data_IF_800257461732
#
_entry.id   IF_800257461732
#
_cell.length_a   1.000
_cell.length_b   1.000
_cell.length_c   1.000
_cell.angle_alpha   90.00
_cell.angle_beta   90.00
_cell.angle_gamma   90.00
#
_symmetry.space_group_name_H-M   'P 1'
#
loop_
_entity.id
_entity.type
_entity.pdbx_description
1 polymer ?
#
# COMPACT_ATOMS: atom_id res chain seq x y z
N UNK A 1 21.96 -10.58 4.51
CA UNK A 1 22.61 -9.70 2.85
C UNK A 1 23.56 -9.18 2.77
N UNK A 2 23.54 -7.21 3.56
CA UNK A 2 24.76 -6.84 3.13
C UNK A 2 25.54 -7.05 4.17
N UNK A 3 26.02 -8.01 5.13
CA UNK A 3 27.20 -8.84 5.12
C UNK A 3 27.49 -9.35 4.36
N UNK A 4 26.78 -10.50 3.89
CA UNK A 4 27.55 -11.35 2.76
C UNK A 4 27.84 -10.50 1.68
N UNK A 5 26.99 -9.59 1.19
CA UNK A 5 27.39 -8.86 -0.18
C UNK A 5 28.83 -8.02 0.25
N UNK A 6 28.77 -7.51 1.37
CA UNK A 6 30.47 -6.90 2.04
C UNK A 6 31.48 -7.39 1.77
N UNK A 7 31.39 -8.91 2.14
CA UNK A 7 32.66 -9.95 2.39
C UNK A 7 33.07 -10.45 0.94
N UNK A 8 31.55 -10.37 -0.35
CA UNK A 8 31.75 -10.43 -1.68
C UNK A 8 32.39 -9.11 -2.30
N UNK A 9 32.04 -8.39 -1.84
CA UNK A 9 33.34 -6.83 -2.37
C UNK A 9 34.43 -6.90 -1.99
N UNK A 10 35.24 -7.26 -1.19
CA UNK A 10 35.98 -7.30 0.21
C UNK A 10 37.03 -8.57 -0.69
N UNK A 11 36.68 -9.61 -1.46
CA UNK A 11 37.30 -10.35 -1.83
C UNK A 11 37.92 -10.30 -3.52
N UNK A 12 38.92 -10.87 -3.44
CA UNK A 12 39.13 -10.85 -4.88
C UNK A 12 38.69 -12.30 -5.67
N UNK A 13 38.35 -13.40 -4.97
CA UNK A 13 37.88 -14.71 -5.13
C UNK A 13 36.40 -15.14 -4.56
N UNK A 14 35.59 -14.27 -4.48
CA UNK A 14 34.93 -14.64 -3.77
C UNK A 14 34.45 -16.52 -3.58
N UNK A 15 34.28 -17.22 -2.71
CA UNK A 15 33.69 -18.71 -2.39
C UNK A 15 32.26 -18.66 -3.21
N UNK A 16 31.65 -19.88 -3.92
CA UNK A 16 30.56 -20.11 -4.45
C UNK A 16 29.49 -20.56 -3.34
N UNK A 17 29.40 -20.75 -2.14
CA UNK A 17 28.88 -20.54 -1.26
C UNK A 17 28.44 -19.64 -0.77
N UNK A 18 28.90 -18.47 -0.71
CA UNK A 18 28.64 -17.23 -0.98
C UNK A 18 27.83 -16.34 -1.99
N UNK A 19 27.48 -16.61 -3.23
CA UNK A 19 26.54 -16.76 -4.04
C UNK A 19 25.22 -17.23 -3.66
N UNK A 20 25.49 -18.65 -3.29
CA UNK A 20 24.33 -19.49 -2.70
C UNK A 20 23.80 -19.08 -1.77
N UNK A 21 24.32 -18.68 -0.77
CA UNK A 21 23.47 -18.09 0.17
C UNK A 21 22.97 -16.72 0.10
N UNK A 22 23.32 -15.74 -0.78
CA UNK A 22 22.60 -14.36 -1.34
C UNK A 22 21.64 -14.90 -2.30
N UNK A 23 21.66 -15.59 -2.77
CA UNK A 23 20.31 -16.50 -3.97
C UNK A 23 19.19 -16.86 -2.86
N UNK A 24 19.76 -17.71 -1.88
CA UNK A 24 18.92 -18.15 -0.42
C UNK A 24 18.17 -17.57 0.09
N UNK A 25 19.26 -16.18 0.89
CA UNK A 25 18.49 -15.01 1.01
C UNK A 25 17.69 -14.19 0.75
N UNK A 26 17.84 -13.76 -0.67
CA UNK A 26 16.88 -13.05 -1.53
C UNK A 26 15.71 -14.07 -2.27
N UNK A 27 15.58 -15.39 -1.94
CA UNK A 27 14.39 -15.89 -2.13
C UNK A 27 13.54 -15.72 -1.28
N UNK A 28 14.18 -15.69 0.17
CA UNK A 28 13.23 -15.48 1.35
C UNK A 28 12.65 -14.30 1.86
N UNK A 29 13.25 -13.48 1.63
CA UNK A 29 12.98 -11.58 1.38
C UNK A 29 11.92 -12.05 0.83
N UNK A 30 11.83 -12.58 -1.01
CA UNK A 30 10.72 -12.37 -1.90
C UNK A 30 9.34 -13.01 -1.41
N UNK A 31 9.91 -14.29 -0.75
CA UNK A 31 8.62 -15.04 -0.55
C UNK A 31 8.20 -14.40 0.77
N UNK A 32 8.64 -14.02 1.83
CA UNK A 32 8.33 -13.10 2.86
C UNK A 32 7.68 -11.99 2.60
N UNK A 33 8.05 -11.24 1.69
CA UNK A 33 6.89 -9.98 0.96
C UNK A 33 6.36 -10.62 0.17
N UNK A 34 6.18 -11.66 -0.45
CA UNK A 34 4.85 -12.33 -0.95
C UNK A 34 3.95 -12.44 -0.40
N UNK A 35 4.37 -12.95 0.72
CA UNK A 35 3.37 -13.77 1.98
C UNK A 35 2.72 -12.52 2.77
N UNK A 36 3.79 -11.80 3.15
CA UNK A 36 3.08 -10.42 3.91
C UNK A 36 1.73 -9.34 3.16
N UNK A 37 1.96 -9.78 1.40
CA UNK A 37 0.94 -9.08 0.42
C UNK A 37 -0.37 -9.77 0.33
N UNK A 38 -0.05 -11.17 0.28
CA UNK A 38 -1.02 -12.38 0.35
C UNK A 38 -2.25 -12.08 2.14
N UNK A 39 -1.33 -11.71 3.24
CA UNK A 39 -1.78 -11.54 4.39
C UNK A 39 -2.37 -10.38 4.83
N UNK A 40 -1.77 -9.07 4.17
CA UNK A 40 -2.18 -7.56 4.27
C UNK A 40 -3.04 -7.04 3.55
N UNK A 41 -2.83 -7.58 2.43
CA UNK A 41 -3.47 -6.21 0.98
C UNK A 41 -4.30 -7.38 0.30
N UNK A 42 -4.44 -8.61 0.13
CA UNK A 42 -4.87 -9.80 -0.26
C UNK A 42 -4.21 -10.07 -1.45
N UNK A 43 -5.63 -10.38 -2.51
CA UNK A 43 -4.78 -11.42 -3.88
C UNK A 43 -4.29 -10.75 -4.96
N UNK A 44 -5.12 -9.67 -5.41
CA UNK A 44 -4.17 -8.54 -6.57
C UNK A 44 -3.19 -8.10 -5.94
N UNK A 45 -2.59 -7.22 -5.04
CA UNK A 45 -0.91 -6.64 -4.82
C UNK A 45 -0.22 -8.03 -5.14
N UNK A 46 -0.37 -8.95 -4.74
CA UNK A 46 0.20 -10.29 -4.68
C UNK A 46 0.32 -10.47 -6.18
N UNK A 47 -0.65 -10.83 -7.14
CA UNK A 47 -0.54 -11.02 -8.10
C UNK A 47 -0.03 -10.35 -9.56
N UNK A 48 -0.11 -8.63 -8.90
CA UNK A 48 1.20 -7.39 -9.26
C UNK A 48 2.47 -7.79 -8.91
N UNK A 49 2.85 -7.95 -7.97
CA UNK A 49 4.47 -9.08 -7.27
C UNK A 49 5.06 -9.95 -8.54
N UNK A 50 3.72 -10.75 -8.42
CA UNK A 50 4.50 -12.09 -9.10
C UNK A 50 4.78 -11.77 -10.82
N UNK A 51 3.98 -10.30 -10.99
CA UNK A 51 3.79 -10.06 -12.42
C UNK A 51 5.40 -9.48 -12.66
N UNK A 52 5.76 -8.82 -11.49
CA UNK A 52 7.24 -7.99 -11.52
C UNK A 52 8.17 -8.83 -10.94
N UNK A 53 8.14 -10.24 -10.50
CA UNK A 53 9.31 -11.05 -9.94
C UNK A 53 9.08 -12.01 -11.41
N UNK A 54 8.43 -12.14 -12.18
CA UNK A 54 8.72 -12.59 -13.40
C UNK A 54 9.48 -11.96 -14.33
N UNK A 55 9.69 -10.47 -14.26
CA UNK A 55 10.34 -9.88 -15.04
C UNK A 55 11.95 -10.19 -14.29
N UNK A 56 12.20 -10.45 -13.11
CA UNK A 56 13.59 -10.11 -12.93
C UNK A 56 14.15 -11.58 -13.72
N UNK A 57 15.26 -11.29 -14.17
CA UNK A 57 16.42 -12.11 -14.37
C UNK A 57 17.19 -12.98 -13.23
N UNK A 58 16.94 -12.91 -11.64
CA UNK A 58 17.79 -13.25 -11.12
C UNK A 58 17.34 -14.79 -10.88
N UNK A 59 18.49 -15.74 -9.91
CA UNK A 59 18.47 -17.09 -10.22
C UNK A 59 17.40 -17.15 -8.68
N UNK A 60 17.75 -16.26 -7.83
CA UNK A 60 16.64 -16.48 -6.04
C UNK A 60 15.51 -16.23 -7.37
N UNK A 61 14.79 -15.36 -7.87
CA UNK A 61 13.01 -15.57 -8.77
C UNK A 61 12.95 -16.65 -9.28
N UNK A 62 13.77 -16.89 -10.40
CA UNK A 62 13.65 -17.99 -10.95
C UNK A 62 13.52 -19.21 -10.46
N UNK A 63 13.67 -19.77 -9.24
CA UNK A 63 13.80 -20.56 -8.40
C UNK A 63 12.32 -20.49 -7.77
N UNK A 64 11.98 -19.61 -7.18
CA UNK A 64 10.74 -18.96 -6.36
C UNK A 64 9.66 -19.16 -7.64
N UNK A 65 9.86 -19.38 -8.92
CA UNK A 65 8.98 -19.06 -9.91
C UNK A 65 8.56 -20.42 -10.31
N UNK A 66 9.70 -21.33 -10.10
CA UNK A 66 9.86 -23.18 -10.55
C UNK A 66 9.02 -23.76 -9.75
N UNK A 67 9.05 -23.58 -7.93
CA UNK A 67 8.79 -23.98 -7.16
C UNK A 67 7.01 -24.32 -7.42
N UNK A 68 6.59 -25.90 -6.96
CA UNK A 68 5.72 -26.18 -7.77
C UNK A 68 4.56 -25.48 -6.22
N UNK A 69 4.80 -25.64 -5.00
CA UNK A 69 3.47 -24.82 -4.09
C UNK A 69 3.79 -23.59 -4.99
N UNK A 70 4.48 -22.88 -4.80
CA UNK A 70 4.65 -21.15 -5.42
C UNK A 70 3.87 -21.15 -6.71
N UNK A 71 4.15 -21.79 -8.03
CA UNK A 71 2.93 -22.22 -8.80
C UNK A 71 1.68 -22.23 -8.53
N UNK A 72 1.22 -23.14 -7.37
CA UNK A 72 -0.05 -23.59 -7.57
C UNK A 72 -0.85 -21.84 -6.27
N UNK A 73 0.27 -21.36 -5.61
CA UNK A 73 -0.43 -20.25 -4.90
C UNK A 73 -0.53 -18.72 -5.78
N UNK A 74 0.06 -19.23 -6.61
CA UNK A 74 -0.53 -17.98 -7.94
C UNK A 74 -1.21 -18.49 -8.60
N UNK A 75 -1.75 -19.32 -8.80
CA UNK A 75 -2.62 -20.26 -9.50
C UNK A 75 -4.19 -19.78 -9.09
N UNK A 76 -4.04 -20.22 -7.85
CA UNK A 76 -5.17 -20.13 -6.61
C UNK A 76 -5.77 -18.39 -6.40
N UNK A 77 -4.67 -18.06 -6.04
CA UNK A 77 -4.77 -16.12 -6.24
C UNK A 77 -5.27 -15.38 -7.60
N UNK A 78 -5.23 -16.12 -8.72
CA UNK A 78 -5.43 -15.23 -10.10
C UNK A 78 -7.33 -15.96 -9.65
N UNK A 79 -7.35 -17.01 -9.43
CA UNK A 79 -9.08 -17.43 -9.99
C UNK A 79 -9.38 -16.62 -8.56
N UNK A 80 -9.29 -16.55 -7.27
CA UNK A 80 -9.89 -15.65 -6.34
C UNK A 80 -9.77 -14.17 -6.76
N UNK A 81 -8.69 -13.64 -7.49
CA UNK A 81 -9.16 -12.65 -8.12
C UNK A 81 -10.01 -11.91 -9.34
N UNK A 82 -10.14 -13.20 -10.56
CA UNK A 82 -11.38 -13.31 -11.39
C UNK A 82 -12.38 -13.40 -10.81
N UNK A 83 -12.83 -14.34 -9.58
CA UNK A 83 -14.03 -14.30 -8.49
C UNK A 83 -14.27 -12.99 -7.71
N UNK A 84 -13.28 -11.84 -8.45
CA UNK A 84 -13.75 -10.49 -7.36
C UNK A 84 -13.60 -10.88 -5.39
N UNK A 85 -12.77 -11.37 -5.38
CA UNK A 85 -12.64 -11.94 -3.54
C UNK A 85 -11.34 -10.57 -3.23
N UNK A 86 -12.28 -9.47 -2.38
CA UNK A 86 -11.45 -8.33 -1.71
C UNK A 86 -11.33 -8.73 -0.30
N UNK A 87 -10.03 -8.57 -0.39
CA UNK A 87 -9.33 -8.60 1.32
C UNK A 87 -10.46 -8.15 2.20
N UNK A 88 -10.67 -8.38 3.44
CA UNK A 88 -11.90 -8.23 4.49
C UNK A 88 -11.43 -7.09 5.28
N UNK A 89 -10.32 -6.87 5.16
CA UNK A 89 -9.95 -5.27 5.44
C UNK A 89 -10.06 -4.23 5.12
N UNK A 90 -10.46 -4.37 3.20
CA UNK A 90 -10.84 -3.35 2.30
C UNK A 90 -12.28 -3.24 2.47
N UNK A 91 -13.02 -4.09 2.53
CA UNK A 91 -14.34 -3.89 2.68
C UNK A 91 -14.79 -3.52 3.91
N UNK A 92 -14.05 -3.68 5.14
CA UNK A 92 -14.11 -2.82 6.77
C UNK A 92 -13.54 -1.70 6.36
N UNK A 93 -12.83 -0.83 5.75
CA UNK A 93 -12.26 0.35 4.91
C UNK A 93 -13.51 1.19 4.73
N UNK A 94 -13.94 0.24 3.66
CA UNK A 94 -14.82 1.38 3.08
C UNK A 94 -16.48 1.41 3.92
N UNK A 95 -16.38 0.07 4.57
CA UNK A 95 -17.55 0.08 5.50
C UNK A 95 -17.72 1.57 6.50
N UNK A 96 -16.44 1.70 6.79
CA UNK A 96 -15.89 2.83 7.94
C UNK A 96 -15.66 4.24 7.35
N UNK A 97 -15.17 4.03 6.09
CA UNK A 97 -15.35 5.46 5.36
C UNK A 97 -16.86 5.88 5.43
N UNK A 98 -17.87 5.10 4.52
CA UNK A 98 -19.44 5.15 4.57
C UNK A 98 -20.00 5.71 5.67
N UNK A 99 -19.87 5.44 6.80
CA UNK A 99 -20.51 5.45 8.00
C UNK A 99 -19.41 6.88 8.71
N UNK A 100 -18.61 7.01 8.58
CA UNK A 100 -17.98 8.52 9.00
C UNK A 100 -18.05 9.42 7.94
N UNK A 101 -17.76 9.11 7.08
CA UNK A 101 -18.83 10.24 6.07
C UNK A 101 -19.96 10.53 6.04
N UNK A 102 -20.75 9.60 6.33
CA UNK A 102 -22.57 9.51 6.45
C UNK A 102 -23.25 9.32 5.47
N UNK A 103 -22.51 8.53 4.18
CA UNK A 103 -23.28 8.21 3.25
C UNK A 103 -24.02 6.51 3.11
N UNK A 104 -24.17 5.97 4.24
CA UNK A 104 -24.91 5.11 4.45
C UNK A 104 -26.48 4.98 4.88
N UNK A 105 -26.45 6.33 5.00
CA UNK A 105 -28.33 6.69 5.14
C UNK A 105 -28.34 6.75 6.81
N UNK A 106 -27.80 5.67 7.59
CA UNK A 106 -27.33 6.09 8.91
C UNK A 106 -26.69 7.36 9.41
N UNK A 107 -27.34 7.56 10.47
CA UNK A 107 -26.91 8.81 11.24
C UNK A 107 -26.05 9.10 11.60
N UNK A 108 -24.67 9.42 10.99
CA UNK A 108 -23.79 9.97 11.13
C UNK A 108 -23.58 9.93 12.96
N UNK A 109 -22.76 9.07 13.80
CA UNK A 109 -22.06 9.30 15.27
C UNK A 109 -21.95 10.94 15.18
N UNK A 110 -22.78 11.60 15.19
CA UNK A 110 -23.22 13.74 15.23
C UNK A 110 -23.09 13.66 17.11
N UNK A 111 -23.30 12.22 17.72
CA UNK A 111 -23.79 12.49 18.91
C UNK A 111 -22.57 12.85 20.35
N UNK A 112 -21.37 12.97 20.11
CA UNK A 112 -20.13 13.11 20.95
C UNK A 112 -19.93 14.46 20.58
N UNK A 113 -20.51 15.62 19.87
CA UNK A 113 -19.57 16.95 19.69
C UNK A 113 -21.32 17.73 19.61
N UNK A 114 -21.64 18.02 20.11
CA UNK A 114 -23.29 19.10 20.46
C UNK A 114 -21.94 20.55 20.65
N UNK A 115 -21.84 21.11 19.14
CA UNK A 115 -21.59 22.57 18.70
C UNK A 115 -22.33 22.55 17.84
N UNK A 116 -23.33 23.94 17.79
CA UNK A 116 -24.40 23.44 16.25
C UNK A 116 -23.89 24.56 15.01
N UNK A 117 -22.75 24.27 14.26
CA UNK A 117 -21.81 24.96 13.60
C UNK A 117 -22.56 24.05 12.58
N UNK A 118 -22.57 24.32 10.84
CA UNK A 118 -23.02 23.78 9.93
C UNK A 118 -21.25 23.17 9.65
N UNK A 119 -20.90 22.08 9.80
CA UNK A 119 -19.47 21.57 9.95
C UNK A 119 -19.36 20.68 8.75
N UNK A 120 -18.26 21.40 7.77
CA UNK A 120 -17.93 21.12 6.66
C UNK A 120 -17.64 19.18 6.91
N UNK A 121 -17.96 18.38 5.94
CA UNK A 121 -17.60 17.13 5.26
C UNK A 121 -16.12 16.65 6.33
N UNK A 122 -16.05 15.41 7.51
CA UNK A 122 -15.30 15.29 8.27
C UNK A 122 -13.75 14.94 7.37
N UNK A 123 -13.33 15.25 7.57
CA UNK A 123 -11.60 14.81 7.02
C UNK A 123 -10.59 13.70 7.76
N UNK A 124 -10.89 12.80 6.93
CA UNK A 124 -10.34 11.37 6.67
C UNK A 124 -8.71 11.02 6.42
N UNK A 125 -7.75 10.68 7.51
CA UNK A 125 -6.35 9.96 6.86
C UNK A 125 -6.38 8.77 7.22
N UNK A 126 -5.39 8.00 5.76
CA UNK A 126 -5.96 6.52 5.72
C UNK A 126 -3.94 7.23 5.75
N UNK A 127 -3.45 5.84 6.33
CA UNK A 127 -2.12 5.61 6.22
C UNK A 127 -1.87 4.13 5.46
N UNK A 128 -0.87 3.78 4.89
CA UNK A 128 -0.57 2.72 4.34
C UNK A 128 1.17 2.38 4.21
N UNK A 129 1.73 1.26 3.94
CA UNK A 129 2.89 1.19 3.89
C UNK A 129 3.53 1.50 2.42
N UNK A 130 2.38 0.62 1.36
CA UNK A 130 3.00 1.00 0.10
C UNK A 130 1.91 1.86 -0.68
N UNK A 131 2.50 1.49 -1.89
CA UNK A 131 2.28 2.79 -3.14
C UNK A 131 1.17 1.80 -3.47
N UNK A 132 1.38 0.56 -4.18
CA UNK A 132 0.56 -0.10 -4.57
C UNK A 132 -0.89 -0.42 -3.45
N UNK A 133 -1.16 -0.43 -2.58
CA UNK A 133 -2.00 -0.35 -1.43
C UNK A 133 -2.85 0.70 -1.77
N UNK A 134 -1.74 2.07 -1.44
CA UNK A 134 -2.51 3.30 -1.73
C UNK A 134 -2.89 3.96 -2.78
N UNK A 135 -2.73 3.32 -4.23
CA UNK A 135 -3.46 3.24 -5.48
C UNK A 135 -5.07 2.43 -5.37
N UNK A 136 -4.92 0.81 -4.63
CA UNK A 136 -5.66 0.31 -4.56
C UNK A 136 -7.01 1.03 -3.62
N UNK A 137 -6.32 1.09 -2.30
CA UNK A 137 -7.60 2.09 -1.45
C UNK A 137 -8.35 3.28 -2.37
N UNK A 138 -7.28 3.83 -2.81
CA UNK A 138 -7.91 5.33 -4.07
C UNK A 138 -8.64 4.78 -5.12
N UNK A 139 -8.68 3.97 -5.91
CA UNK A 139 -9.57 3.00 -6.92
C UNK A 139 -10.42 2.52 -6.12
N UNK A 140 -10.82 2.10 -5.02
CA UNK A 140 -12.15 1.30 -4.21
C UNK A 140 -13.02 3.01 -4.08
N UNK A 141 -12.30 3.54 -3.27
CA UNK A 141 -12.89 4.95 -2.97
C UNK A 141 -13.49 5.43 -3.81
N UNK A 142 -12.67 5.74 -4.88
CA UNK A 142 -13.33 6.50 -6.66
C UNK A 142 -14.69 5.67 -6.77
N UNK A 143 -14.80 4.57 -6.70
CA UNK A 143 -15.92 3.25 -6.91
C UNK A 143 -16.93 3.46 -6.39
N UNK A 144 -16.91 3.79 -5.09
CA UNK A 144 -17.49 3.98 -4.03
C UNK A 144 -18.12 5.37 -3.82
N UNK A 145 -17.65 6.45 -4.77
CA UNK A 145 -18.04 8.00 -5.30
C UNK A 145 -17.87 8.73 -3.79
N UNK A 146 -16.62 7.97 -2.50
CA UNK A 146 -16.14 8.53 -1.93
C UNK A 146 -14.57 9.69 -2.49
N UNK A 147 -14.83 11.13 -2.01
CA UNK A 147 -14.01 11.61 -2.32
C UNK A 147 -12.62 11.64 -2.01
N UNK A 148 -11.76 11.10 -2.63
CA UNK A 148 -9.93 10.45 -2.03
C UNK A 148 -8.97 10.91 -2.71
N UNK A 149 -8.06 11.29 -2.03
CA UNK A 149 -6.69 12.06 -2.61
C UNK A 149 -5.10 11.28 -2.09
N UNK A 150 -4.61 10.78 -3.32
CA UNK A 150 -3.38 10.01 -2.90
C UNK A 150 -2.34 10.80 -2.46
N UNK A 151 -1.17 10.67 -1.47
CA UNK A 151 -0.25 11.59 -1.10
C UNK A 151 0.78 10.57 -0.82
N UNK A 152 1.85 10.82 -1.26
CA UNK A 152 3.44 10.08 -0.98
C UNK A 152 4.58 10.54 -1.22
N UNK A 153 5.71 10.24 -1.47
CA UNK A 153 6.75 10.87 -1.46
C UNK A 153 7.37 10.79 -2.49
N UNK A 154 8.76 11.91 -2.51
CA UNK A 154 9.19 12.88 -3.62
C UNK A 154 10.24 11.08 -4.53
N UNK A 155 10.80 10.36 -3.61
CA UNK A 155 10.92 9.58 -4.18
C UNK A 155 10.58 8.57 -5.45
N UNK A 156 11.66 8.39 -6.26
CA UNK A 156 11.05 7.27 -7.19
C UNK A 156 10.99 5.74 -6.70
N UNK A 157 9.53 5.03 -6.16
CA UNK A 157 9.35 3.59 -6.63
C UNK A 157 9.03 2.83 -7.66
N UNK A 158 9.59 1.42 -7.68
CA UNK A 158 9.15 0.85 -8.91
C UNK A 158 8.90 1.58 -9.99
N UNK A 159 9.73 2.25 -10.61
CA UNK A 159 9.14 3.36 -11.79
C UNK A 159 8.14 4.54 -11.86
N UNK A 160 7.42 4.12 -10.98
CA UNK A 160 6.71 5.40 -10.91
C UNK A 160 7.31 6.63 -10.17
N UNK A 161 6.78 7.58 -10.61
CA UNK A 161 7.91 8.95 -10.11
C UNK A 161 6.82 9.27 -8.74
N UNK A 162 7.38 10.14 -8.02
CA UNK A 162 7.53 10.65 -6.51
C UNK A 162 6.45 11.86 -7.19
N UNK A 163 5.90 12.56 -6.06
CA UNK A 163 5.09 14.17 -5.86
C UNK A 163 6.15 14.67 -5.64
N UNK A 164 6.34 15.69 -6.55
CA UNK A 164 7.18 16.97 -6.24
C UNK A 164 6.34 17.81 -4.83
N UNK A 165 7.19 18.44 -4.49
CA UNK A 165 7.04 19.07 -2.99
C UNK A 165 5.61 20.31 -3.71
N UNK A 166 5.94 20.90 -4.98
CA UNK A 166 4.34 21.88 -5.15
C UNK A 166 3.25 20.91 -5.21
N UNK A 167 3.69 19.59 -5.96
CA UNK A 167 1.91 18.75 -5.77
C UNK A 167 1.74 17.97 -4.51
N UNK A 168 2.70 18.25 -3.58
CA UNK A 168 2.16 17.54 -2.19
C UNK A 168 1.63 19.36 -1.33
N UNK A 169 2.56 20.47 -1.32
CA UNK A 169 1.49 21.42 -1.09
C UNK A 169 0.54 21.70 -1.77
N UNK A 170 -0.11 21.48 -3.04
CA UNK A 170 -1.15 21.50 -3.65
C UNK A 170 -2.35 20.80 -3.36
N UNK A 171 -1.99 19.69 -2.77
CA UNK A 171 -2.81 18.18 -2.25
C UNK A 171 -3.08 18.83 -0.93
N UNK A 172 -2.50 18.75 -0.02
CA UNK A 172 -2.51 19.24 1.73
C UNK A 172 -3.46 20.44 1.29
N UNK A 173 -3.39 21.77 0.86
CA UNK A 173 -4.28 22.81 0.57
C UNK A 173 -5.75 22.47 -0.08
N UNK A 174 -5.66 21.54 -1.03
CA UNK A 174 -7.35 20.78 -1.45
C UNK A 174 -7.82 20.12 -0.55
N UNK A 175 -7.02 19.67 0.57
CA UNK A 175 -7.76 18.71 1.52
C UNK A 175 -8.13 19.51 2.66
N UNK A 176 -7.43 20.60 3.04
CA UNK A 176 -7.56 22.18 3.72
C UNK A 176 -9.11 22.44 3.40
N UNK A 177 -9.33 23.03 2.06
CA UNK A 177 -10.38 23.52 2.07
C UNK A 177 -11.69 22.49 1.39
N UNK A 178 -11.52 21.39 1.63
CA UNK A 178 -12.69 20.68 1.46
C UNK A 178 -12.96 19.84 0.15
N UNK A 179 -11.82 20.08 -0.72
CA UNK A 179 -12.35 19.39 -2.12
C UNK A 179 -12.27 17.48 -2.05
N UNK A 180 -11.54 17.32 -1.02
CA UNK A 180 -11.52 15.85 -0.45
C UNK A 180 -11.87 15.77 0.45
N UNK A 181 -12.47 14.61 0.99
CA UNK A 181 -13.04 13.86 2.30
C UNK A 181 -11.84 13.39 2.94
N UNK A 182 -10.84 12.14 2.09
CA UNK A 182 -10.46 11.11 2.72
C UNK A 182 -8.80 11.99 2.18
N UNK A 183 -7.57 11.56 2.89
CA UNK A 183 -6.39 11.88 2.10
C UNK A 183 -5.97 10.44 2.16
N UNK A 184 -5.49 10.01 1.44
CA UNK A 184 -5.16 8.18 1.75
C UNK A 184 -3.38 8.67 1.38
N UNK A 185 -2.29 8.26 2.50
CA UNK A 185 -0.83 8.60 2.20
C UNK A 185 0.23 6.86 2.46
N UNK A 186 1.01 7.46 2.43
CA UNK A 186 2.27 6.44 2.66
C UNK A 186 2.64 7.54 4.45
N UNK A 187 3.52 6.37 4.92
CA UNK A 187 4.31 6.95 6.04
C UNK A 187 5.59 7.89 6.21
N UNK A 188 5.69 8.72 4.57
CA UNK A 188 6.47 9.47 4.40
C UNK A 188 5.84 11.13 4.32
N UNK A 189 4.13 10.89 4.68
CA UNK A 189 3.83 12.42 5.11
C UNK A 189 4.05 12.57 6.59
N UNK A 190 4.46 12.08 7.37
CA UNK A 190 4.77 12.08 8.92
C UNK A 190 5.89 13.10 9.04
N UNK A 191 6.50 13.01 8.20
CA UNK A 191 7.92 14.03 7.91
C UNK A 191 8.00 15.81 7.61
N UNK A 192 7.40 16.52 8.36
CA UNK A 192 7.48 18.24 7.73
C UNK A 192 6.53 18.86 7.54
N UNK A 193 5.45 18.00 6.99
CA UNK A 193 4.42 18.79 6.17
C UNK A 193 3.35 18.98 7.58
N UNK A 194 2.60 20.15 7.67
CA UNK A 194 1.27 20.79 8.06
C UNK A 194 0.44 20.55 7.70
N UNK A 195 0.01 19.33 8.53
CA UNK A 195 -1.36 18.47 8.17
C UNK A 195 -2.85 19.19 8.96
N UNK A 196 -3.69 19.30 8.58
CA UNK A 196 -4.54 20.21 9.27
C UNK A 196 -5.12 19.10 10.36
N UNK A 197 -5.97 19.54 10.99
CA UNK A 197 -6.60 19.21 12.06
C UNK A 197 -7.29 18.03 11.34
N UNK A 198 -7.54 16.98 11.78
CA UNK A 198 -8.48 15.48 11.16
C UNK A 198 -9.29 14.80 11.98
N UNK A 199 -10.62 14.57 11.32
CA UNK A 199 -11.40 13.88 12.46
C UNK A 199 -11.32 12.98 12.71
N UNK A 200 -10.27 12.00 11.91
CA UNK A 200 -9.83 10.32 12.01
C UNK A 200 -8.82 10.29 11.33
N UNK A 201 -8.12 9.31 11.65
CA UNK A 201 -6.73 8.53 11.44
C UNK A 201 -7.13 7.29 11.21
N UNK A 202 -6.85 6.67 10.60
CA UNK A 202 -7.21 5.17 10.36
C UNK A 202 -5.45 4.82 9.59
N UNK A 203 -5.31 3.68 10.43
CA UNK A 203 -3.63 3.00 10.09
C UNK A 203 -4.01 1.70 9.38
N UNK A 204 -4.05 1.26 7.96
CA UNK A 204 -4.56 0.35 7.42
C UNK A 204 -3.32 -0.90 7.34
N UNK A 205 -1.75 -0.55 7.79
CA UNK A 205 -0.88 -1.80 8.06
C UNK A 205 -0.15 -1.08 8.55
#
# INVERSE_FOLDING_TARGET
RSRVQRKIGQSVNPPKECFQAISILSAVINLQHALGLLESQGVAPFNDYVGRLRKKTTRAAKNILLDPNFSKAVYLAKEAEEYGLEHPKMKKLIELLKLELGMDGQTRLKSLRDDGEDKDSPKIIVFTQFRDTLDMIHERCEKEGIKSVRFYGQGTSDGKKGLTQKEQKNIIKSFKTGNYDVLISTSVAEEGLDIPAVDLVILYE
#
